data_IF_999600186201
#
_entry.id   IF_999600186201
#
_cell.length_a   1.000
_cell.length_b   1.000
_cell.length_c   1.000
_cell.angle_alpha   90.00
_cell.angle_beta   90.00
_cell.angle_gamma   90.00
#
_symmetry.space_group_name_H-M   'P 1'
#
loop_
_entity.id
_entity.type
_entity.pdbx_description
1 polymer ?
#
# COMPACT_ATOMS: atom_id res chain seq x y z
N UNK A 1 -0.83 -17.22 26.74
CA UNK A 1 -0.93 -16.94 25.83
C UNK A 1 -1.87 -17.38 24.14
N UNK A 2 -2.35 -16.06 23.84
CA UNK A 2 -3.36 -16.06 22.82
C UNK A 2 -2.90 -15.66 21.35
N UNK A 3 -3.28 -16.03 20.54
CA UNK A 3 -2.90 -15.50 18.88
C UNK A 3 -4.73 -15.05 18.66
N UNK A 4 -4.36 -13.64 17.99
CA UNK A 4 -5.53 -13.29 16.90
C UNK A 4 -4.99 -13.18 16.06
N UNK A 5 -6.26 -13.81 14.97
CA UNK A 5 -6.12 -13.45 13.69
C UNK A 5 -7.22 -12.90 13.08
N UNK A 6 -7.09 -11.68 12.27
CA UNK A 6 -8.00 -10.78 11.64
C UNK A 6 -7.83 -11.01 10.23
N UNK A 7 -8.48 -11.35 9.55
CA UNK A 7 -9.18 -11.57 8.26
C UNK A 7 -10.14 -10.64 7.37
N UNK A 8 -9.69 -9.89 6.48
CA UNK A 8 -10.80 -9.28 5.37
C UNK A 8 -10.12 -8.86 4.16
N UNK A 9 -10.92 -7.72 3.74
CA UNK A 9 -10.74 -7.07 2.46
C UNK A 9 -10.45 -5.65 2.25
N UNK A 10 -10.51 -5.03 3.69
CA UNK A 10 -10.21 -3.77 3.97
C UNK A 10 -8.97 -3.11 4.60
N UNK A 11 -8.70 -1.92 4.28
CA UNK A 11 -7.81 -1.98 5.48
C UNK A 11 -7.91 -1.06 7.43
N UNK A 12 -9.72 -1.90 7.25
CA UNK A 12 -9.94 -2.14 8.58
C UNK A 12 -10.49 -3.15 9.37
N UNK A 13 -9.74 -4.04 9.99
CA UNK A 13 -10.61 -5.52 10.61
C UNK A 13 -10.57 -4.62 11.96
N UNK A 14 -11.71 -5.71 12.46
CA UNK A 14 -12.37 -5.60 14.01
C UNK A 14 -12.78 -7.22 13.77
N UNK A 15 -12.76 -7.39 15.30
CA UNK A 15 -13.58 -8.37 15.74
C UNK A 15 -14.07 -8.32 17.49
N UNK A 16 -15.00 -8.83 17.68
CA UNK A 16 -15.34 -9.06 19.08
C UNK A 16 -15.48 -10.37 19.92
N UNK A 17 -15.00 -10.01 21.21
CA UNK A 17 -14.95 -11.30 21.77
C UNK A 17 -16.19 -11.45 22.89
N UNK A 18 -16.50 -12.38 23.08
CA UNK A 18 -17.79 -12.98 24.09
C UNK A 18 -17.48 -14.39 24.04
N UNK A 19 -17.31 -15.00 25.36
CA UNK A 19 -16.53 -14.26 26.56
C UNK A 19 -14.97 -12.99 26.28
N UNK A 20 -15.30 -12.32 27.15
CA UNK A 20 -13.78 -11.57 27.12
C UNK A 20 -12.32 -12.56 27.11
N UNK A 21 -11.49 -12.35 26.46
CA UNK A 21 -9.84 -12.24 26.27
C UNK A 21 -9.75 -11.67 27.68
N UNK A 22 -9.42 -12.38 28.66
CA UNK A 22 -8.65 -11.41 30.26
C UNK A 22 -7.07 -12.15 29.76
N UNK A 23 -6.25 -11.38 30.58
CA UNK A 23 -4.83 -10.72 30.74
C UNK A 23 -4.66 -10.27 31.83
N UNK A 24 -2.82 -10.48 31.66
CA UNK A 24 -2.41 -9.51 32.89
C UNK A 24 -2.23 -8.32 32.95
N UNK A 25 -1.94 -7.34 33.90
CA UNK A 25 -1.28 -6.23 33.37
C UNK A 25 -0.09 -5.77 32.84
N UNK A 26 0.77 -7.21 32.70
CA UNK A 26 2.06 -6.89 32.01
C UNK A 26 1.65 -7.87 30.64
N UNK A 27 0.44 -8.38 30.20
CA UNK A 27 0.38 -8.40 29.07
C UNK A 27 1.06 -7.76 27.82
N UNK A 28 1.63 -8.54 26.94
CA UNK A 28 2.20 -7.74 25.73
C UNK A 28 2.15 -8.19 24.75
N UNK A 29 1.76 -7.59 23.32
CA UNK A 29 1.08 -7.57 22.00
C UNK A 29 2.30 -7.34 20.78
N UNK A 30 2.70 -8.57 20.15
CA UNK A 30 3.32 -7.93 18.57
C UNK A 30 2.02 -9.17 17.30
N UNK A 31 3.01 -8.10 16.29
CA UNK A 31 2.89 -8.57 14.92
C UNK A 31 3.51 -10.32 15.19
N UNK A 32 3.07 -11.30 14.32
CA UNK A 32 3.57 -12.10 13.90
C UNK A 32 3.77 -12.71 12.67
N UNK A 33 2.86 -12.08 12.02
CA UNK A 33 2.43 -11.98 10.09
C UNK A 33 1.53 -11.00 9.95
N UNK A 34 1.51 -11.12 8.53
CA UNK A 34 0.90 -10.04 7.93
C UNK A 34 0.62 -10.82 6.59
N UNK A 35 -0.15 -10.43 5.30
CA UNK A 35 -0.55 -11.59 4.29
C UNK A 35 -1.76 -10.41 3.47
N UNK A 36 -1.07 -9.92 2.49
CA UNK A 36 -2.13 -9.53 1.34
C UNK A 36 -1.68 -9.44 -0.01
N UNK A 37 -2.17 -9.00 -0.89
CA UNK A 37 -1.72 -8.46 -2.57
C UNK A 37 -1.61 -7.42 -2.63
N UNK A 38 -0.61 -6.75 -3.01
CA UNK A 38 -0.11 -5.72 -4.22
C UNK A 38 -0.88 -5.10 -5.01
N UNK A 39 -2.09 -4.64 -4.35
CA UNK A 39 -3.38 -4.01 -5.25
C UNK A 39 -2.82 -2.47 -5.01
N UNK A 40 -2.28 -1.99 -3.92
CA UNK A 40 -2.41 -0.62 -3.92
C UNK A 40 -1.85 -0.10 -5.32
N UNK A 41 -3.27 1.40 -5.63
CA UNK A 41 -3.05 1.94 -6.93
C UNK A 41 -2.28 2.81 -6.98
N UNK A 42 -0.82 2.72 -7.65
CA UNK A 42 -0.03 3.71 -8.20
C UNK A 42 -0.88 4.60 -9.56
N UNK A 43 -1.93 3.97 -10.10
CA UNK A 43 -2.55 4.81 -11.09
C UNK A 43 -4.07 5.03 -10.60
N UNK A 44 -4.55 6.71 -10.57
CA UNK A 44 -6.00 7.11 -9.74
C UNK A 44 -6.00 7.97 -10.54
N UNK A 45 -7.42 8.12 -10.29
CA UNK A 45 -8.35 9.79 -10.86
C UNK A 45 -7.30 11.09 -11.34
N UNK A 46 -6.20 10.97 -10.28
CA UNK A 46 -5.56 12.18 -10.36
C UNK A 46 -4.41 12.09 -11.16
N UNK A 47 -3.95 10.94 -11.60
CA UNK A 47 -2.68 10.78 -12.49
C UNK A 47 -3.34 9.26 -13.27
N UNK A 48 -3.97 9.54 -14.04
CA UNK A 48 -4.23 8.14 -15.17
C UNK A 48 -4.55 8.54 -16.15
N UNK A 49 -4.59 10.07 -16.79
CA UNK A 49 -4.67 10.53 -18.20
C UNK A 49 -2.85 10.69 -18.81
N UNK A 50 -3.22 10.39 -20.27
CA UNK A 50 -2.42 10.65 -21.28
C UNK A 50 -2.27 11.09 -22.10
N UNK A 51 -2.48 12.40 -22.96
CA UNK A 51 -2.55 12.83 -24.20
C UNK A 51 -1.38 13.13 -24.78
N UNK A 52 -1.82 12.86 -26.28
CA UNK A 52 -0.83 12.81 -27.47
C UNK A 52 -1.18 13.97 -28.93
N UNK A 53 -0.54 14.21 -29.22
CA UNK A 53 -1.39 14.70 -30.51
C UNK A 53 -0.26 14.43 -31.79
N UNK A 54 -1.10 14.43 -32.71
CA UNK A 54 -1.38 13.60 -33.73
C UNK A 54 -2.06 14.43 -34.82
N UNK A 55 -1.17 14.97 -35.56
CA UNK A 55 -1.92 16.44 -36.56
C UNK A 55 -2.80 17.03 -36.45
N UNK A 56 -1.98 18.11 -35.48
CA UNK A 56 -3.11 18.89 -34.26
C UNK A 56 -3.91 18.61 -33.60
N UNK A 57 -4.39 17.51 -34.23
CA UNK A 57 -6.07 16.37 -33.25
C UNK A 57 -5.24 15.78 -31.76
N UNK A 58 -5.60 16.46 -30.27
CA UNK A 58 -5.65 15.93 -29.26
C UNK A 58 -6.37 14.60 -29.02
N UNK A 59 -5.59 13.91 -28.65
CA UNK A 59 -6.28 12.90 -28.39
C UNK A 59 -5.71 12.36 -27.07
N UNK A 60 -6.53 12.00 -25.89
CA UNK A 60 -6.51 11.52 -24.76
C UNK A 60 -6.49 9.77 -24.13
N UNK A 61 -6.10 9.59 -23.68
CA UNK A 61 -6.31 8.33 -22.50
C UNK A 61 -6.40 8.83 -21.48
N UNK A 62 -7.84 7.38 -20.95
CA UNK A 62 -8.05 7.21 -19.74
C UNK A 62 -7.63 5.72 -18.95
N UNK A 63 -6.40 5.62 -18.54
CA UNK A 63 -5.59 4.54 -17.79
C UNK A 63 -6.70 3.99 -16.80
N UNK A 64 -7.34 2.66 -16.25
CA UNK A 64 -8.37 2.66 -14.91
C UNK A 64 -7.31 2.89 -13.99
N UNK A 65 -7.99 2.97 -12.49
CA UNK A 65 -7.28 3.19 -11.47
C UNK A 65 -6.89 1.82 -11.32
N UNK A 66 -5.31 1.66 -10.65
CA UNK A 66 -5.02 0.51 -10.55
C UNK A 66 -3.69 0.13 -10.06
N UNK A 67 -2.73 -0.85 -9.64
CA UNK A 67 -1.48 -0.87 -9.59
C UNK A 67 -1.02 -1.75 -11.01
N UNK A 68 -0.32 -1.23 -11.33
CA UNK A 68 0.28 -1.61 -12.60
C UNK A 68 1.96 -1.67 -12.75
N UNK A 69 2.90 -2.29 -13.59
CA UNK A 69 4.02 -2.26 -13.92
C UNK A 69 3.94 -1.44 -15.14
N UNK A 70 5.36 -0.84 -15.55
CA UNK A 70 6.01 -0.38 -16.32
C UNK A 70 5.59 -0.68 -17.54
N UNK A 71 5.85 -2.16 -18.11
CA UNK A 71 5.81 -3.16 -19.15
C UNK A 71 4.04 -2.87 -19.18
N UNK A 72 3.53 -3.01 -18.31
CA UNK A 72 1.65 -2.83 -18.41
C UNK A 72 1.04 -1.22 -18.81
N UNK A 73 1.72 -0.24 -18.09
CA UNK A 73 1.54 0.57 -18.75
C UNK A 73 1.83 0.98 -20.13
N UNK A 74 3.13 0.70 -20.77
CA UNK A 74 3.66 0.72 -21.95
C UNK A 74 2.75 0.00 -23.08
N UNK A 75 2.44 -0.94 -22.70
CA UNK A 75 1.27 -2.03 -23.32
C UNK A 75 0.28 -1.07 -23.28
N UNK A 76 -0.78 -0.36 -22.32
CA UNK A 76 -1.88 0.59 -22.77
C UNK A 76 -1.66 1.26 -23.49
N UNK A 77 -0.45 2.40 -23.37
CA UNK A 77 -0.02 3.19 -24.01
C UNK A 77 -0.37 2.83 -25.81
N UNK A 78 0.83 1.80 -26.02
CA UNK A 78 0.46 1.10 -27.49
C UNK A 78 -0.64 0.55 -27.93
N UNK A 79 -1.07 0.33 -27.28
CA UNK A 79 -2.50 -0.20 -27.53
C UNK A 79 -3.31 1.10 -27.84
N UNK A 80 -3.35 2.03 -26.91
CA UNK A 80 -4.36 3.88 -27.63
C UNK A 80 -3.67 4.18 -28.90
N UNK A 81 -2.06 3.69 -29.06
CA UNK A 81 -1.66 4.24 -30.38
C UNK A 81 -1.53 3.75 -31.57
N UNK A 82 -2.60 2.31 -31.80
CA UNK A 82 -2.21 1.29 -32.57
C UNK A 82 -2.55 1.35 -34.18
N UNK A 83 -3.54 2.55 -33.90
CA UNK A 83 -4.03 2.90 -35.49
C UNK A 83 -3.31 4.10 -35.93
N UNK A 84 -2.08 4.56 -35.27
CA UNK A 84 -1.04 5.91 -35.65
C UNK A 84 0.18 5.03 -36.07
N UNK A 85 0.99 6.55 -36.65
CA UNK A 85 2.39 5.72 -36.91
C UNK A 85 3.18 6.47 -35.61
N UNK A 86 2.82 5.92 -34.70
CA UNK A 86 3.67 6.77 -33.69
C UNK A 86 4.27 5.67 -32.63
N UNK A 87 5.36 5.47 -32.85
CA UNK A 87 6.18 4.66 -32.37
C UNK A 87 6.34 5.02 -30.66
N UNK A 88 5.66 3.99 -29.75
CA UNK A 88 6.46 4.29 -28.70
C UNK A 88 6.93 3.20 -27.92
N UNK A 89 8.05 3.62 -26.73
CA UNK A 89 9.02 2.85 -26.34
C UNK A 89 9.24 3.52 -24.92
N UNK A 90 8.34 2.22 -23.87
CA UNK A 90 9.00 2.71 -22.50
C UNK A 90 10.34 2.16 -21.76
N UNK A 91 11.65 2.38 -21.94
CA UNK A 91 12.39 2.07 -21.24
C UNK A 91 12.88 2.82 -19.80
N UNK A 92 12.53 1.39 -19.10
CA UNK A 92 12.98 1.88 -17.51
C UNK A 92 13.94 1.50 -17.27
N UNK A 93 14.66 2.83 -16.43
CA UNK A 93 15.45 3.04 -15.58
C UNK A 93 15.42 2.37 -14.04
N UNK A 94 13.99 2.18 -13.92
CA UNK A 94 13.22 2.24 -12.39
C UNK A 94 12.00 3.21 -12.18
N UNK A 95 11.90 3.87 -13.04
CA UNK A 95 10.87 5.62 -12.72
C UNK A 95 9.55 5.23 -13.22
N UNK A 96 8.28 5.18 -13.03
CA UNK A 96 7.07 5.41 -13.60
C UNK A 96 6.25 6.42 -14.11
N UNK A 97 6.98 8.01 -14.87
CA UNK A 97 7.19 8.46 -15.95
C UNK A 97 7.68 10.25 -15.83
N UNK A 98 7.27 11.01 -14.34
CA UNK A 98 8.00 12.02 -13.84
C UNK A 98 7.77 13.10 -14.77
N UNK A 99 7.06 13.21 -16.12
CA UNK A 99 7.31 14.13 -17.34
C UNK A 99 6.00 15.10 -16.24
N UNK A 100 6.79 16.84 -16.84
CA UNK A 100 5.81 18.14 -16.50
C UNK A 100 4.76 17.84 -17.75
N UNK A 101 3.68 18.34 -17.37
CA UNK A 101 2.19 18.85 -18.16
C UNK A 101 2.73 19.22 -19.13
N UNK A 102 3.73 19.24 -20.44
CA UNK A 102 4.26 19.70 -21.48
C UNK A 102 4.15 19.09 -22.63
N UNK A 103 4.27 19.76 -23.70
CA UNK A 103 4.28 19.05 -25.24
C UNK A 103 5.81 18.76 -25.41
N UNK A 104 5.55 17.23 -25.34
CA UNK A 104 6.98 16.85 -25.39
C UNK A 104 7.57 16.69 -27.28
N UNK A 105 8.93 17.12 -27.74
CA UNK A 105 9.00 16.74 -29.10
C UNK A 105 8.92 15.70 -29.73
N UNK A 106 8.13 15.10 -30.85
CA UNK A 106 8.33 13.69 -31.51
C UNK A 106 9.87 13.20 -31.55
N UNK A 107 10.18 11.91 -32.03
CA UNK A 107 11.37 11.39 -32.53
C UNK A 107 12.89 11.75 -31.34
N UNK A 108 12.06 12.31 -29.94
CA UNK A 108 13.52 12.56 -29.21
C UNK A 108 13.35 11.80 -28.16
N UNK A 109 14.61 11.18 -27.14
CA UNK A 109 14.83 10.61 -26.61
C UNK A 109 14.26 11.71 -25.20
N UNK A 110 13.00 11.36 -24.21
CA UNK A 110 12.96 12.07 -23.43
C UNK A 110 12.76 11.91 -21.80
N UNK A 111 13.71 12.61 -20.96
CA UNK A 111 13.99 11.55 -19.31
C UNK A 111 12.90 12.65 -18.60
N UNK A 112 12.38 11.62 -17.29
CA UNK A 112 11.38 12.15 -16.40
C UNK A 112 12.06 13.69 -15.97
N UNK A 113 11.18 14.57 -15.90
CA UNK A 113 11.71 15.85 -15.05
C UNK A 113 12.03 15.75 -13.48
N UNK A 114 11.35 14.88 -12.94
CA UNK A 114 11.32 14.63 -10.91
C UNK A 114 11.38 12.96 -11.27
N UNK A 115 11.97 12.82 -10.13
CA UNK A 115 12.16 11.41 -9.30
C UNK A 115 11.33 10.41 -9.40
N UNK A 116 11.05 9.38 -9.83
CA UNK A 116 9.57 9.00 -9.29
C UNK A 116 9.68 7.86 -8.49
N UNK A 117 8.22 7.88 -8.29
CA UNK A 117 7.88 7.58 -7.03
C UNK A 117 6.81 6.05 -7.81
N UNK A 118 7.42 4.63 -8.06
CA UNK A 118 6.44 4.22 -8.61
C UNK A 118 5.04 3.62 -7.51
N UNK A 119 5.61 3.43 -5.76
CA UNK A 119 5.35 2.90 -5.19
C UNK A 119 4.38 4.13 -4.10
N UNK A 120 3.27 4.85 -4.29
CA UNK A 120 2.71 5.83 -4.09
C UNK A 120 2.54 5.65 -1.92
N UNK A 121 2.57 4.15 -1.53
CA UNK A 121 2.74 3.99 -0.19
C UNK A 121 4.43 3.34 -0.55
N UNK A 122 4.90 4.56 0.68
CA UNK A 122 6.42 3.55 0.52
C UNK A 122 5.99 2.98 1.74
N UNK A 123 5.49 3.24 2.91
CA UNK A 123 5.59 2.75 4.69
C UNK A 123 3.97 2.08 4.62
N UNK A 124 3.93 1.07 5.32
CA UNK A 124 2.90 0.56 5.71
C UNK A 124 3.06 0.88 7.01
N UNK A 125 1.77 1.19 8.02
CA UNK A 125 1.71 0.83 9.60
C UNK A 125 0.78 0.62 9.90
N UNK A 126 0.60 -0.98 10.73
CA UNK A 126 0.03 -1.36 10.90
C UNK A 126 -0.81 -0.85 12.35
N UNK A 127 -1.92 -0.28 12.99
CA UNK A 127 -2.22 0.05 14.00
C UNK A 127 -2.96 -0.85 14.49
N UNK A 128 -3.26 -0.89 16.30
CA UNK A 128 -4.10 -1.66 16.96
C UNK A 128 -4.47 -1.00 17.85
N UNK A 129 -5.79 -0.70 17.96
CA UNK A 129 -6.41 -0.18 19.32
C UNK A 129 -6.37 -0.48 21.06
N UNK A 130 -5.09 -1.97 20.68
CA UNK A 130 -4.99 -2.63 21.85
C UNK A 130 -3.47 -2.03 22.36
N UNK A 131 -2.70 -1.17 21.56
CA UNK A 131 -1.21 -0.67 22.25
C UNK A 131 -1.14 0.10 22.60
N UNK A 132 -0.36 0.22 23.53
CA UNK A 132 0.31 1.69 24.11
C UNK A 132 2.03 1.42 23.74
N UNK A 133 2.73 2.92 24.24
CA UNK A 133 3.94 3.24 24.10
C UNK A 133 4.64 3.35 22.35
N UNK A 134 3.87 3.16 21.61
CA UNK A 134 4.51 3.35 20.30
C UNK A 134 4.15 5.08 20.15
N UNK A 135 4.89 5.74 19.74
CA UNK A 135 5.12 7.19 19.62
C UNK A 135 5.89 7.64 18.10
N UNK A 136 4.76 8.31 17.36
CA UNK A 136 5.53 9.05 16.45
C UNK A 136 5.99 10.68 16.60
N UNK A 137 6.73 11.17 16.32
CA UNK A 137 7.39 12.45 16.47
C UNK A 137 7.29 13.14 18.02
N UNK A 138 7.32 12.16 18.93
CA UNK A 138 7.23 12.74 20.25
C UNK A 138 5.25 12.27 20.84
N UNK A 139 4.41 12.07 19.94
CA UNK A 139 3.24 12.19 19.89
C UNK A 139 2.74 10.21 20.00
N UNK A 140 1.79 10.25 20.91
CA UNK A 140 1.71 8.38 21.15
C UNK A 140 0.88 8.24 20.01
N UNK A 141 0.36 6.83 19.61
CA UNK A 141 0.52 6.46 18.01
C UNK A 141 0.03 4.94 18.75
N UNK A 142 -0.68 3.84 17.63
CA UNK A 142 -1.34 2.82 17.74
C UNK A 142 -0.18 1.50 17.40
N UNK A 143 0.74 2.53 16.25
CA UNK A 143 1.33 1.53 15.62
C UNK A 143 2.13 0.40 16.38
N UNK A 144 1.85 -1.09 15.76
CA UNK A 144 2.25 -2.19 16.33
C UNK A 144 3.72 -2.79 15.35
N UNK A 145 3.56 -2.20 14.06
CA UNK A 145 4.65 -2.54 13.22
C UNK A 145 4.78 -1.84 12.15
N UNK A 146 6.00 -1.15 11.31
CA UNK A 146 5.72 -0.61 10.06
C UNK A 146 7.18 -1.54 9.35
N UNK A 147 6.84 -1.06 7.68
CA UNK A 147 7.38 -1.83 6.99
C UNK A 147 7.21 -1.69 5.66
N UNK A 148 8.12 -1.86 4.22
CA UNK A 148 7.67 -1.55 2.98
C UNK A 148 7.91 -2.74 1.93
N UNK A 149 6.84 -2.70 1.45
CA UNK A 149 6.24 -4.03 0.34
C UNK A 149 7.50 -3.95 -0.51
N UNK A 150 7.80 -5.14 -0.33
CA UNK A 150 9.31 -5.65 -1.01
C UNK A 150 8.63 -6.08 -2.32
N UNK A 151 7.54 -5.95 -2.80
CA UNK A 151 6.79 -7.14 -4.14
C UNK A 151 6.69 -5.88 -5.23
N UNK A 152 6.29 -6.04 -6.69
CA UNK A 152 5.77 -5.85 -7.35
C UNK A 152 4.16 -5.92 -7.39
N UNK A 153 3.60 -4.32 -7.97
CA UNK A 153 2.02 -4.77 -8.65
C UNK A 153 2.06 -6.16 -8.92
N UNK A 154 0.73 -6.79 -8.66
CA UNK A 154 0.43 -7.83 -8.69
C UNK A 154 0.42 -9.23 -8.22
N UNK A 155 1.93 -8.71 -7.40
CA UNK A 155 2.11 -9.81 -6.36
C UNK A 155 1.93 -10.27 -4.99
N UNK A 156 1.96 -10.92 -4.50
CA UNK A 156 1.31 -11.22 -3.03
C UNK A 156 2.56 -10.57 -1.78
N UNK A 157 2.07 -9.93 -1.21
CA UNK A 157 2.88 -9.14 -0.10
C UNK A 157 2.46 -9.82 1.22
N UNK A 158 3.56 -10.54 1.87
CA UNK A 158 4.27 -11.51 2.67
C UNK A 158 4.95 -10.93 3.63
N UNK A 159 4.43 -10.39 5.30
CA UNK A 159 5.39 -9.43 5.97
C UNK A 159 5.52 -10.32 7.39
N UNK A 160 6.71 -10.86 7.60
CA UNK A 160 6.93 -11.76 8.99
C UNK A 160 7.90 -11.00 9.56
N UNK A 161 7.85 -10.32 10.83
CA UNK A 161 8.60 -9.41 11.78
C UNK A 161 10.39 -10.29 11.66
N UNK A 162 11.07 -9.49 10.97
CA UNK A 162 12.38 -10.49 11.29
C UNK A 162 13.00 -10.84 13.01
N UNK A 163 12.29 -9.72 14.15
CA UNK A 163 12.54 -10.35 15.11
C UNK A 163 10.95 -9.26 15.78
N UNK A 164 10.83 -9.90 16.46
CA UNK A 164 9.49 -10.19 17.41
C UNK A 164 9.00 -8.21 18.02
N UNK A 165 8.68 -7.20 18.03
CA UNK A 165 8.76 -6.39 19.00
C UNK A 165 7.05 -6.32 19.78
N UNK A 166 7.24 -6.37 21.42
CA UNK A 166 6.17 -6.09 21.85
C UNK A 166 6.45 -4.89 22.60
N UNK A 167 4.86 -4.60 22.66
CA UNK A 167 4.06 -3.46 23.31
C UNK A 167 3.34 -3.90 24.07
N UNK A 168 2.87 -2.66 24.85
CA UNK A 168 2.53 -3.47 26.40
C UNK A 168 0.73 -3.15 25.99
N UNK A 169 0.12 -3.65 26.67
CA UNK A 169 -1.30 -3.87 25.73
C UNK A 169 -2.02 -2.77 26.96
N UNK A 170 -3.55 -2.07 26.51
CA UNK A 170 -4.22 -1.38 27.56
C UNK A 170 -5.16 -1.72 28.22
N UNK A 171 -5.33 -2.70 27.98
CA UNK A 171 -6.40 -3.91 29.04
C UNK A 171 -5.92 -5.10 29.57
N UNK A 172 -6.89 -5.74 30.42
CA UNK A 172 -7.15 -6.79 31.49
C UNK A 172 -7.83 -7.42 30.51
N UNK A 173 -8.83 -7.36 29.95
CA UNK A 173 -9.93 -7.74 29.63
C UNK A 173 -10.68 -7.14 28.28
N UNK A 174 -10.05 -8.06 26.76
CA UNK A 174 -10.29 -7.40 25.87
C UNK A 174 -11.70 -8.34 25.07
N UNK A 175 -12.28 -7.23 25.34
CA UNK A 175 -13.81 -7.93 24.29
C UNK A 175 -13.76 -7.39 22.56
N UNK A 176 -12.72 -6.16 21.95
CA UNK A 176 -12.58 -5.85 20.70
C UNK A 176 -11.16 -5.68 20.51
N UNK A 177 -11.12 -6.20 19.15
CA UNK A 177 -9.56 -5.86 18.64
C UNK A 177 -9.67 -4.96 17.15
N UNK A 178 -9.56 -3.81 17.13
CA UNK A 178 -9.31 -3.29 16.03
C UNK A 178 -7.54 -3.39 15.46
N UNK A 179 -7.01 -3.20 14.06
CA UNK A 179 -6.22 -3.17 13.02
C UNK A 179 -6.88 -1.98 11.70
N UNK A 180 -5.95 -1.06 11.97
CA UNK A 180 -6.17 0.18 10.99
C UNK A 180 -5.00 0.05 9.97
N UNK A 181 -4.66 0.07 8.67
CA UNK A 181 -3.42 0.33 7.93
C UNK A 181 -3.63 1.74 7.12
N UNK A 182 -2.92 1.69 7.81
CA UNK A 182 -2.49 3.56 7.00
C UNK A 182 -0.80 3.61 6.29
N UNK A 183 -0.70 4.53 5.19
CA UNK A 183 0.46 4.92 4.80
C UNK A 183 1.17 5.83 5.34
N UNK A 184 2.27 6.53 5.01
CA UNK A 184 2.89 7.58 5.49
C UNK A 184 2.63 8.90 5.53
N UNK A 185 1.17 8.61 4.64
CA UNK A 185 0.78 10.26 5.20
C UNK A 185 -0.67 10.27 5.87
N UNK A 186 -0.86 9.04 7.11
CA UNK A 186 -1.72 8.68 7.57
C UNK A 186 -3.05 8.60 6.85
N UNK A 187 -3.06 8.36 6.01
CA UNK A 187 -4.14 8.01 4.95
C UNK A 187 -4.40 6.34 5.04
N UNK A 188 -5.70 6.09 4.40
CA UNK A 188 -6.07 4.54 4.75
C UNK A 188 -5.56 4.21 3.54
N UNK A 189 -5.09 2.70 3.18
CA UNK A 189 -4.75 2.13 1.99
C UNK A 189 -6.09 1.72 1.54
N UNK A 190 -5.77 1.95 0.07
CA UNK A 190 -7.07 0.98 -0.65
C UNK A 190 -6.38 -0.17 -0.98
N UNK A 191 -6.72 -1.02 -0.48
CA UNK A 191 -6.73 -2.94 -0.87
C UNK A 191 -7.49 -3.32 -1.50
N UNK A 192 -8.33 -2.40 -2.54
CA UNK A 192 -9.18 -2.58 -3.92
C UNK A 192 -10.21 -3.58 -3.74
N UNK A 193 -10.28 -4.39 -2.15
CA UNK A 193 -11.20 -5.34 -2.06
C UNK A 193 -10.61 -7.19 -1.71
N UNK A 194 -9.03 -6.40 -1.87
CA UNK A 194 -7.91 -7.82 -1.89
C UNK A 194 -8.30 -8.38 -0.37
N UNK A 195 -8.04 -10.28 -0.50
CA UNK A 195 -8.08 -10.34 0.91
C UNK A 195 -6.80 -9.80 1.81
N UNK A 196 -6.62 -9.91 2.67
CA UNK A 196 -5.55 -10.00 4.14
C UNK A 196 -5.96 -10.55 5.33
N UNK A 197 -4.98 -11.31 5.77
CA UNK A 197 -4.92 -11.65 7.29
C UNK A 197 -3.60 -10.94 7.68
N UNK A 198 -3.81 -10.81 8.88
CA UNK A 198 -3.48 -10.58 10.30
C UNK A 198 -3.35 -11.26 11.42
N UNK A 199 -1.97 -11.79 11.48
CA UNK A 199 -1.87 -12.45 12.79
C UNK A 199 -0.87 -11.76 13.75
N UNK A 200 -1.75 -11.90 14.72
CA UNK A 200 -1.15 -11.00 16.37
C UNK A 200 -0.61 -12.23 17.37
N UNK A 201 -0.09 -11.68 18.14
CA UNK A 201 0.65 -13.05 19.23
C UNK A 201 0.02 -12.09 20.44
N UNK A 202 -0.41 -12.40 21.77
CA UNK A 202 -0.80 -11.85 22.80
C UNK A 202 -0.22 -12.51 24.04
N UNK A 203 1.02 -12.49 24.35
CA UNK A 203 1.81 -13.05 25.09
C UNK A 203 1.86 -12.71 26.91
N UNK A 204 1.19 -13.28 27.55
CA UNK A 204 0.97 -12.97 29.12
C UNK A 204 1.86 -14.07 29.78
N UNK A 205 2.78 -12.99 30.54
CA UNK A 205 3.65 -13.27 31.31
C UNK A 205 3.17 -13.80 32.83
#
# INVERSE_FOLDING_TARGET
MYTITLTGNSSELSCEFFPPIEVSKNAKICLLGFQTNNSIPNINEKCNKIGFIYNDVSVSYTIPTGSYELTEIERAIKYALHDTDIFFDLKADHKLLGFKNCKYPANVNHESDTVVNITKTNCMYIESNLVMGSFNNGNQCHTIHEFYPNVPPGYTIIEIPSHLVFYAINSTSITHTSIILKNQNGELIDLRGEPISILLLIQDL
#
